data_IF_825439225730
#
_entry.id   IF_825439225730
#
_cell.length_a   1.000
_cell.length_b   1.000
_cell.length_c   1.000
_cell.angle_alpha   90.00
_cell.angle_beta   90.00
_cell.angle_gamma   90.00
#
_symmetry.space_group_name_H-M   'P 1'
#
loop_
_entity.id
_entity.type
_entity.pdbx_description
1 polymer ?
#
# COMPACT_ATOMS: atom_id res chain seq x y z
N UNK A 1 -24.72 -17.23 -2.90
CA UNK A 1 -24.35 -18.69 -2.27
C UNK A 1 -22.82 -17.96 -1.53
N UNK A 2 -22.35 -18.24 -0.57
CA UNK A 2 -21.31 -17.45 0.18
C UNK A 2 -19.85 -17.37 -0.32
N UNK A 3 -19.49 -16.76 -0.79
CA UNK A 3 -17.84 -16.30 -1.07
C UNK A 3 -17.23 -15.44 -0.41
N UNK A 4 -18.16 -14.68 0.12
CA UNK A 4 -17.64 -12.93 0.26
C UNK A 4 -16.35 -12.80 1.61
N UNK A 5 -16.05 -14.05 1.77
CA UNK A 5 -15.21 -13.68 3.34
C UNK A 5 -13.90 -14.08 3.22
N UNK A 6 -13.78 -14.73 2.42
CA UNK A 6 -12.03 -15.58 2.25
C UNK A 6 -10.90 -14.64 1.21
N UNK A 7 -11.73 -14.01 0.12
CA UNK A 7 -10.95 -13.23 -0.56
C UNK A 7 -9.95 -12.11 -0.32
N UNK A 8 -10.57 -10.92 0.73
CA UNK A 8 -9.76 -9.93 1.39
C UNK A 8 -8.02 -10.88 2.34
N UNK A 9 -8.86 -11.80 2.85
CA UNK A 9 -7.80 -12.27 4.09
C UNK A 9 -6.83 -12.97 3.16
N UNK A 10 -7.06 -13.48 1.81
CA UNK A 10 -6.35 -13.89 1.54
C UNK A 10 -5.37 -13.03 0.58
N UNK A 11 -5.54 -12.01 0.00
CA UNK A 11 -5.06 -10.83 -0.34
C UNK A 11 -3.86 -9.97 0.90
N UNK A 12 -4.66 -9.98 2.27
CA UNK A 12 -3.90 -9.34 3.08
C UNK A 12 -2.35 -10.24 3.48
N UNK A 13 -2.34 -11.74 3.34
CA UNK A 13 -1.22 -12.15 4.02
C UNK A 13 -0.65 -12.68 2.64
N UNK A 14 -0.85 -12.77 1.38
CA UNK A 14 0.08 -12.39 0.02
C UNK A 14 0.58 -11.31 0.43
N UNK A 15 0.12 -9.97 0.46
CA UNK A 15 0.74 -8.76 0.34
C UNK A 15 1.49 -8.53 2.07
N UNK A 16 1.08 -8.97 3.11
CA UNK A 16 1.66 -9.27 3.87
C UNK A 16 3.36 -9.89 3.61
N UNK A 17 3.46 -11.17 2.99
CA UNK A 17 4.48 -12.14 3.06
C UNK A 17 5.00 -11.73 1.37
N UNK A 18 4.52 -10.91 0.76
CA UNK A 18 5.87 -10.04 -0.36
C UNK A 18 7.20 -8.80 -0.05
N UNK A 19 5.93 -8.41 0.68
CA UNK A 19 6.36 -7.00 1.91
C UNK A 19 7.46 -7.63 3.12
N UNK A 20 7.38 -8.94 3.79
CA UNK A 20 8.28 -9.44 4.54
C UNK A 20 9.55 -10.38 3.93
N UNK A 21 9.06 -11.31 2.93
CA UNK A 21 10.79 -11.36 1.74
C UNK A 21 11.30 -9.82 1.66
N UNK A 22 10.54 -8.82 1.28
CA UNK A 22 11.46 -8.08 0.13
C UNK A 22 12.08 -7.36 1.69
N UNK A 23 11.69 -7.28 3.05
CA UNK A 23 12.36 -6.65 4.11
C UNK A 23 14.09 -8.12 4.29
N UNK A 24 13.83 -9.07 3.99
CA UNK A 24 15.01 -9.68 4.38
C UNK A 24 16.22 -9.29 3.70
N UNK A 25 17.34 -9.06 4.97
CA UNK A 25 18.72 -8.55 3.99
C UNK A 25 19.05 -9.59 3.07
N UNK A 26 19.86 -9.00 2.34
CA UNK A 26 19.99 -9.19 1.00
C UNK A 26 19.51 -9.93 -0.24
N UNK A 27 18.17 -9.73 -0.19
CA UNK A 27 17.31 -10.22 -1.54
C UNK A 27 17.51 -9.07 -2.09
N UNK A 28 17.24 -8.92 -3.16
CA UNK A 28 16.62 -7.72 -3.81
C UNK A 28 15.00 -8.07 -4.01
N UNK A 29 14.45 -7.63 -3.06
CA UNK A 29 13.34 -7.62 -2.35
C UNK A 29 12.37 -6.99 -4.10
N UNK A 30 11.45 -8.00 -4.28
CA UNK A 30 10.61 -7.71 -5.37
C UNK A 30 9.86 -6.59 -5.42
N UNK A 31 9.25 -6.24 -4.09
CA UNK A 31 8.63 -5.41 -3.91
C UNK A 31 9.25 -4.00 -3.86
N UNK A 32 10.61 -3.47 -3.27
CA UNK A 32 11.21 -2.74 -3.90
C UNK A 32 11.14 -1.72 -5.10
N UNK A 33 11.04 -2.83 -6.58
CA UNK A 33 10.64 -2.34 -7.59
C UNK A 33 9.41 -1.81 -7.77
N UNK A 34 9.23 -0.19 -8.43
CA UNK A 34 8.47 0.37 -8.65
C UNK A 34 7.62 -0.38 -9.29
N UNK A 35 8.13 -1.29 -10.62
CA UNK A 35 7.39 -1.26 -11.82
C UNK A 35 6.55 -2.77 -11.23
N UNK A 36 7.16 -3.14 -10.43
CA UNK A 36 6.07 -4.41 -9.58
C UNK A 36 5.46 -4.55 -8.46
N UNK A 37 5.06 -3.03 -7.83
CA UNK A 37 4.81 -2.53 -6.32
C UNK A 37 3.65 -1.58 -7.57
N UNK A 38 4.29 -1.13 -8.22
CA UNK A 38 2.87 -1.14 -9.11
C UNK A 38 1.43 -1.42 -9.55
N UNK A 39 2.48 -2.63 -10.24
CA UNK A 39 1.62 -3.36 -11.50
C UNK A 39 0.39 -4.04 -10.41
N UNK A 40 1.15 -4.57 -9.26
CA UNK A 40 0.23 -5.07 -8.10
C UNK A 40 -0.85 -4.17 -8.01
N UNK A 41 -0.55 -3.45 -7.35
CA UNK A 41 -1.61 -2.15 -6.85
C UNK A 41 -2.68 -1.98 -8.25
N UNK A 42 -2.02 -1.36 -8.98
CA UNK A 42 -3.11 -1.08 -10.19
C UNK A 42 -3.78 -2.10 -10.83
N UNK A 43 -3.48 -3.40 -11.09
CA UNK A 43 -4.03 -4.68 -11.55
C UNK A 43 -5.11 -4.60 -10.25
N UNK A 44 -4.42 -4.96 -9.39
CA UNK A 44 -5.97 -5.33 -7.79
C UNK A 44 -6.82 -3.74 -7.88
N UNK A 45 -6.79 -2.91 -8.11
CA UNK A 45 -7.56 -1.83 -8.03
C UNK A 45 -8.16 -1.23 -9.15
N UNK A 46 -8.09 -1.67 -10.37
CA UNK A 46 -8.10 -1.72 -11.96
C UNK A 46 -9.47 -3.07 -11.51
N UNK A 47 -9.17 -4.08 -11.27
CA UNK A 47 -10.21 -4.94 -11.02
C UNK A 47 -11.29 -5.08 -10.07
N UNK A 48 -11.09 -3.78 -9.34
CA UNK A 48 -12.53 -3.45 -8.45
C UNK A 48 -13.07 -2.60 -9.63
N UNK A 49 -12.64 -1.70 -10.12
CA UNK A 49 -13.16 -0.41 -11.36
C UNK A 49 -14.48 -1.13 -12.26
N UNK A 50 -13.11 -2.29 -12.83
CA UNK A 50 -14.19 -3.11 -13.96
C UNK A 50 -15.26 -3.99 -13.27
N UNK A 51 -15.04 -4.49 -12.50
CA UNK A 51 -15.92 -5.25 -11.70
C UNK A 51 -17.19 -4.57 -11.09
N UNK A 52 -17.29 -3.20 -10.41
CA UNK A 52 -17.93 -2.41 -10.53
C UNK A 52 -18.83 -1.85 -11.66
N UNK A 53 -17.97 -1.52 -13.07
CA UNK A 53 -18.73 -1.26 -14.24
C UNK A 53 -19.45 -2.64 -14.48
N UNK A 54 -19.08 -3.31 -14.49
CA UNK A 54 -19.84 -4.48 -15.45
C UNK A 54 -21.23 -4.72 -14.06
N UNK A 55 -21.53 -4.62 -13.12
CA UNK A 55 -22.54 -5.53 -11.86
C UNK A 55 -23.36 -4.33 -12.42
N UNK A 56 -22.78 -3.40 -11.91
CA UNK A 56 -23.99 -2.24 -11.94
C UNK A 56 -23.66 -0.51 -12.73
N UNK A 57 -23.42 -0.24 -14.11
CA UNK A 57 -22.85 0.64 -14.23
C UNK A 57 -23.43 1.90 -13.80
N UNK A 58 -24.93 2.17 -13.79
CA UNK A 58 -25.69 3.47 -13.26
C UNK A 58 -26.24 3.36 -11.90
N UNK A 59 -25.47 2.62 -10.89
CA UNK A 59 -25.16 3.09 -9.95
C UNK A 59 -23.32 2.99 -9.18
N UNK A 60 -22.76 3.01 -10.03
CA UNK A 60 -21.38 3.15 -10.16
C UNK A 60 -21.32 4.77 -10.56
N UNK A 61 -21.95 5.33 -11.57
CA UNK A 61 -22.36 6.24 -12.17
C UNK A 61 -22.41 7.40 -10.94
N UNK A 62 -23.61 6.88 -10.37
CA UNK A 62 -24.55 7.67 -9.43
C UNK A 62 -23.69 8.05 -8.11
N UNK A 63 -22.54 7.11 -8.22
CA UNK A 63 -21.76 7.39 -6.72
C UNK A 63 -21.12 8.50 -6.97
N UNK A 64 -20.87 8.67 -8.08
CA UNK A 64 -19.98 10.39 -8.20
C UNK A 64 -20.85 11.52 -7.83
N UNK A 65 -21.95 11.62 -7.46
CA UNK A 65 -22.74 12.54 -7.27
C UNK A 65 -23.69 12.51 -5.62
N UNK A 66 -23.28 12.39 -4.52
CA UNK A 66 -24.41 11.97 -3.33
C UNK A 66 -26.09 12.87 -3.73
N UNK A 67 -26.66 12.30 -3.51
CA UNK A 67 -28.41 12.60 -3.59
C UNK A 67 -28.53 13.84 -3.14
N UNK A 68 -28.94 14.97 -4.04
CA UNK A 68 -29.36 15.93 -3.29
C UNK A 68 -27.90 17.40 -3.02
N UNK A 69 -27.12 17.27 -3.86
CA UNK A 69 -26.21 18.62 -4.38
C UNK A 69 -26.98 19.01 -5.49
N UNK A 70 -26.97 20.77 -5.38
CA UNK A 70 -27.29 21.51 -6.18
C UNK A 70 -26.64 21.36 -7.87
N UNK A 71 -27.37 21.60 -8.88
CA UNK A 71 -26.53 21.30 -10.39
C UNK A 71 -25.47 21.92 -11.14
N UNK A 72 -25.60 23.32 -10.15
CA UNK A 72 -24.78 23.84 -10.43
C UNK A 72 -22.90 23.76 -9.63
N UNK A 73 -22.91 22.81 -8.50
CA UNK A 73 -21.59 22.30 -8.06
C UNK A 73 -21.83 20.53 -8.65
N UNK A 74 -22.39 19.84 -8.99
CA UNK A 74 -22.41 18.84 -9.55
C UNK A 74 -21.08 18.10 -10.61
N UNK A 75 -20.54 19.57 -11.53
CA UNK A 75 -19.94 18.80 -12.52
C UNK A 75 -18.50 19.34 -11.66
N UNK A 76 -18.10 19.72 -10.95
CA UNK A 76 -17.14 20.38 -10.11
C UNK A 76 -16.95 19.03 -8.95
N UNK A 77 -17.89 18.98 -8.12
CA UNK A 77 -17.48 17.15 -7.33
C UNK A 77 -17.34 15.88 -8.01
N UNK A 78 -18.12 16.14 -9.12
CA UNK A 78 -17.72 14.42 -10.08
C UNK A 78 -16.18 14.74 -10.03
N UNK A 79 -15.66 15.93 -10.81
CA UNK A 79 -14.30 15.81 -10.65
C UNK A 79 -13.08 15.80 -9.75
N UNK A 80 -13.80 16.28 -8.75
CA UNK A 80 -12.80 15.76 -7.58
C UNK A 80 -13.11 14.52 -7.09
N UNK A 81 -14.01 13.87 -7.37
CA UNK A 81 -14.12 12.37 -6.73
C UNK A 81 -13.58 11.33 -8.21
N UNK A 82 -13.67 11.36 -9.14
CA UNK A 82 -12.92 11.13 -10.15
C UNK A 82 -11.64 11.59 -9.74
N UNK A 83 -10.91 11.82 -9.42
CA UNK A 83 -9.51 12.55 -9.09
C UNK A 83 -9.39 12.05 -8.02
N UNK A 84 -10.07 11.39 -6.66
CA UNK A 84 -9.61 10.98 -5.48
C UNK A 84 -9.70 9.38 -5.80
N UNK A 85 -10.99 8.74 -6.81
CA UNK A 85 -10.94 7.42 -7.18
C UNK A 85 -8.99 7.17 -8.01
N UNK A 86 -8.43 7.97 -8.89
CA UNK A 86 -7.35 8.04 -9.22
C UNK A 86 -6.41 7.74 -8.23
N UNK A 87 -6.22 8.76 -7.42
CA UNK A 87 -4.96 9.11 -6.41
C UNK A 87 -4.70 7.66 -5.44
N UNK A 88 -6.38 7.19 -5.02
CA UNK A 88 -5.97 5.95 -4.40
C UNK A 88 -5.26 4.91 -4.40
N UNK A 89 -5.12 4.01 -5.83
CA UNK A 89 -3.96 3.43 -5.98
C UNK A 89 -2.30 3.66 -6.02
N UNK A 90 -2.44 5.09 -6.33
CA UNK A 90 -1.04 5.92 -6.30
C UNK A 90 -0.77 6.30 -5.08
N UNK A 91 -1.41 6.90 -4.21
CA UNK A 91 -1.02 6.40 -2.88
C UNK A 91 -0.48 5.31 -2.15
N UNK A 92 -1.39 4.36 -2.65
CA UNK A 92 -0.55 2.60 -1.90
C UNK A 92 0.61 2.60 -2.61
N UNK A 93 0.80 2.73 -3.78
CA UNK A 93 1.79 2.22 -4.20
C UNK A 93 3.18 3.00 -3.81
N UNK A 94 2.85 3.94 -3.51
CA UNK A 94 4.05 4.96 -3.41
C UNK A 94 4.52 4.95 -1.87
N UNK A 95 3.14 4.13 -1.18
CA UNK A 95 3.36 4.30 0.62
C UNK A 95 4.26 2.58 0.65
N UNK A 96 3.97 1.55 -0.37
CA UNK A 96 4.23 0.56 -0.22
C UNK A 96 6.49 0.68 -0.66
N UNK A 97 6.55 1.66 -2.05
CA UNK A 97 7.64 1.54 -1.93
C UNK A 97 8.52 2.47 -1.17
N UNK A 98 7.88 3.43 -0.85
CA UNK A 98 8.72 4.52 0.36
C UNK A 98 9.09 3.47 1.65
N UNK A 99 8.27 2.92 2.01
CA UNK A 99 8.48 2.26 3.53
C UNK A 99 9.34 0.75 3.06
N UNK A 100 9.72 0.38 2.03
CA UNK A 100 10.64 -0.80 1.53
C UNK A 100 11.90 -0.16 1.16
N UNK A 101 11.89 0.95 0.10
CA UNK A 101 13.10 1.58 -0.26
C UNK A 101 13.78 2.16 0.54
N UNK A 102 13.14 3.73 1.33
CA UNK A 102 13.49 3.65 2.41
C UNK A 102 14.57 3.56 3.53
N UNK A 103 14.11 2.36 3.65
CA UNK A 103 14.65 1.63 4.90
C UNK A 103 15.88 0.80 4.49
N UNK A 104 15.73 0.32 2.97
CA UNK A 104 17.11 -0.55 2.16
C UNK A 104 17.92 0.48 2.57
N UNK A 105 17.54 1.43 2.33
CA UNK A 105 18.69 3.20 2.04
C UNK A 105 18.98 3.32 3.22
N UNK A 106 18.51 3.30 4.55
CA UNK A 106 18.75 3.99 5.87
C UNK A 106 19.55 3.01 6.17
N UNK A 107 19.06 1.40 6.70
CA UNK A 107 20.17 0.29 6.96
C UNK A 107 21.47 0.13 5.71
N UNK A 108 21.42 0.51 4.78
CA UNK A 108 22.70 0.68 3.73
C UNK A 108 23.71 1.51 4.23
N UNK A 109 23.44 2.72 4.95
CA UNK A 109 23.66 3.90 5.31
C UNK A 109 24.25 3.83 6.58
N UNK A 110 23.47 3.17 7.86
CA UNK A 110 24.23 2.92 8.89
C UNK A 110 25.07 1.85 8.65
N UNK A 111 24.74 1.09 7.70
CA UNK A 111 26.29 0.05 8.16
C UNK A 111 27.27 0.39 7.26
N UNK A 112 27.35 1.25 5.95
CA UNK A 112 28.44 1.84 5.85
C UNK A 112 29.11 2.91 7.46
N UNK A 113 28.17 3.38 8.22
CA UNK A 113 29.30 4.09 9.20
C UNK A 113 29.50 2.91 9.85
N UNK A 114 29.07 1.80 10.23
CA UNK A 114 29.24 1.06 10.96
C UNK A 114 30.90 0.52 10.58
N UNK A 115 30.91 0.25 9.07
CA UNK A 115 32.09 -0.35 8.73
C UNK A 115 33.21 0.68 8.78
N UNK A 116 33.36 1.85 8.69
CA UNK A 116 34.63 2.93 9.07
C UNK A 116 34.49 3.29 10.44
N UNK A 117 33.83 3.25 11.47
CA UNK A 117 33.75 3.16 13.11
C UNK A 117 34.34 1.88 13.17
N UNK A 118 36.47 2.26 13.79
CA UNK A 118 36.60 1.27 15.01
C UNK A 118 35.59 1.10 15.78
N UNK A 119 35.76 -0.34 16.54
CA UNK A 119 35.26 -0.87 17.51
C UNK A 119 34.99 0.26 18.80
N UNK A 120 34.16 0.63 19.20
CA UNK A 120 33.94 1.39 20.10
C UNK A 120 32.47 1.57 20.69
N UNK A 121 32.46 2.39 21.71
CA UNK A 121 31.29 2.50 22.56
C UNK A 121 29.82 2.85 21.46
N UNK A 122 30.51 3.84 20.47
CA UNK A 122 29.68 4.06 19.98
C UNK A 122 28.80 3.39 18.57
N UNK A 123 29.96 2.15 18.37
CA UNK A 123 29.34 1.32 17.07
C UNK A 123 28.52 0.38 17.94
N UNK A 124 28.35 -0.46 19.49
CA UNK A 124 27.38 -0.64 19.76
C UNK A 124 25.87 0.11 20.16
N UNK A 125 26.10 1.22 20.28
CA UNK A 125 24.91 1.82 20.13
C UNK A 125 24.02 1.79 18.75
N UNK A 126 24.74 2.03 17.84
CA UNK A 126 24.26 2.34 16.73
C UNK A 126 23.76 1.11 15.99
N UNK A 127 24.78 -0.28 16.38
CA UNK A 127 23.63 -1.46 16.25
C UNK A 127 22.70 -1.51 16.83
N UNK A 128 22.52 -1.34 18.35
CA UNK A 128 20.99 -1.72 18.85
C UNK A 128 20.17 -0.43 18.11
N UNK A 129 20.34 0.63 17.25
CA UNK A 129 19.19 1.64 16.56
C UNK A 129 18.98 1.00 15.34
N UNK A 130 20.13 0.08 15.02
CA UNK A 130 20.18 -0.53 13.39
C UNK A 130 18.57 -1.73 13.93
N UNK A 131 19.07 -2.47 14.82
CA UNK A 131 17.99 -3.55 15.37
C UNK A 131 16.78 -3.01 15.60
N UNK A 132 16.46 -1.88 16.36
CA UNK A 132 15.31 -1.08 16.59
C UNK A 132 14.17 -0.76 15.46
N UNK A 133 15.32 -0.36 14.57
CA UNK A 133 15.04 0.12 13.14
C UNK A 133 14.00 -0.99 12.07
N UNK A 134 15.04 -1.97 12.30
CA UNK A 134 14.34 -3.32 11.44
C UNK A 134 13.10 -3.54 12.13
N UNK A 135 12.95 -3.93 13.29
CA UNK A 135 11.79 -4.41 14.25
C UNK A 135 10.78 -3.08 13.43
N UNK A 136 10.90 -1.73 13.39
CA UNK A 136 9.92 -0.30 13.31
C UNK A 136 9.32 -1.06 12.54
N UNK A 137 10.59 -1.20 11.21
CA UNK A 137 10.06 -1.52 9.50
C UNK A 137 9.30 -3.23 9.19
N UNK A 138 9.33 -4.31 10.28
CA UNK A 138 8.45 -5.31 10.42
C UNK A 138 6.64 -4.37 10.58
N UNK A 139 7.00 -3.87 11.47
CA UNK A 139 6.08 -3.02 12.38
C UNK A 139 4.74 -2.61 10.89
N UNK A 140 5.37 -1.46 10.55
CA UNK A 140 5.17 -0.69 9.41
C UNK A 140 4.37 -1.82 8.71
N UNK A 141 5.61 -2.45 8.03
CA UNK A 141 4.66 -3.56 6.82
C UNK A 141 3.30 -3.84 7.27
N UNK A 142 2.94 -5.01 8.30
CA UNK A 142 1.87 -5.03 8.66
C UNK A 142 0.55 -4.11 8.80
N UNK A 143 0.87 -3.45 9.36
CA UNK A 143 -0.23 -1.74 9.07
C UNK A 143 -0.32 -1.52 7.66
N UNK A 144 0.53 -2.12 6.55
CA UNK A 144 -0.02 -1.47 5.57
C UNK A 144 -0.59 -2.40 4.75
N UNK A 145 -0.05 -3.73 5.30
CA UNK A 145 -1.17 -4.58 4.74
C UNK A 145 -2.51 -4.59 4.82
N UNK A 146 -3.16 -4.28 6.69
CA UNK A 146 -3.89 -4.09 7.13
C UNK A 146 -4.73 -2.67 6.20
N UNK A 147 -4.18 -1.64 6.20
CA UNK A 147 -4.74 -0.70 5.30
C UNK A 147 -5.12 -1.21 4.06
N UNK A 148 -4.43 -1.89 3.21
CA UNK A 148 -4.63 -2.17 2.15
C UNK A 148 -6.13 -2.76 2.23
N UNK A 149 -6.51 -3.69 2.70
CA UNK A 149 -7.01 -4.52 2.44
C UNK A 149 -8.71 -3.78 3.05
N UNK A 150 -8.55 -2.69 4.20
CA UNK A 150 -9.62 -2.36 4.71
C UNK A 150 -10.34 -1.57 3.59
N UNK A 151 -9.18 -0.80 2.68
CA UNK A 151 -9.98 0.14 1.91
C UNK A 151 -10.53 -0.76 1.24
N UNK A 152 -9.67 -2.31 0.43
CA UNK A 152 -10.75 -2.65 -0.39
C UNK A 152 -11.95 -3.09 0.17
N UNK A 153 -11.80 -3.59 1.19
CA UNK A 153 -13.49 -3.98 1.64
C UNK A 153 -14.65 -2.95 2.05
N UNK A 154 -14.23 -2.19 2.09
CA UNK A 154 -14.69 -0.97 2.22
C UNK A 154 -15.42 -0.53 0.83
N UNK A 155 -14.98 -0.80 -0.01
CA UNK A 155 -14.66 -0.79 -1.60
C UNK A 155 -15.55 -1.38 -2.14
N UNK A 156 -15.31 -2.51 -1.45
CA UNK A 156 -16.49 -3.69 -2.23
C UNK A 156 -17.69 -3.87 -1.28
N UNK A 157 -17.53 -3.53 -0.50
CA UNK A 157 -19.28 -2.74 0.29
C UNK A 157 -19.63 -1.89 -0.40
N UNK A 158 -19.31 -0.74 -0.49
CA UNK A 158 -19.72 0.63 -0.98
C UNK A 158 -20.09 0.39 -2.63
N UNK A 159 -19.36 -1.11 -3.17
CA UNK A 159 -19.97 -1.05 -4.27
C UNK A 159 -20.36 -2.32 -4.63
N UNK A 160 -21.54 -3.00 -4.90
CA UNK A 160 -22.21 -3.82 -5.39
C UNK A 160 -21.78 -4.96 -6.42
#
# INVERSE_FOLDING_TARGET
>A
MKTKSSLPGALIFLIAFINLIGLTPFTFGLSSSLWFSSGLALSLWGYLIFSGMLYNPKKFLGHFLPSGTPVILSPFLILIETISVLIRPLTLTVRLIANISAGHIVLALVANCLSVCNMSLSTTLMLFLSVGYNFFEVFVCFIQAYIFTLLITLYSNEHP
#
